data_IF_010818959605
#
_entry.id   IF_010818959605
#
_cell.length_a   1.000
_cell.length_b   1.000
_cell.length_c   1.000
_cell.angle_alpha   90.00
_cell.angle_beta   90.00
_cell.angle_gamma   90.00
#
_symmetry.space_group_name_H-M   'P 1'
#
loop_
_entity.id
_entity.type
_entity.pdbx_description
1 polymer ?
#
# COMPACT_ATOMS: atom_id res chain seq x y z
N UNK A 1 16.52 0.48 25.78
CA UNK A 1 16.28 -0.57 24.71
C UNK A 1 18.00 -1.24 24.00
N UNK A 2 17.77 -2.39 24.15
CA UNK A 2 19.11 -2.96 23.41
C UNK A 2 19.48 -2.09 22.01
N UNK A 3 20.92 -1.57 21.81
CA UNK A 3 21.14 -1.34 20.29
C UNK A 3 21.15 -2.88 19.00
N UNK A 4 21.03 -2.27 17.97
CA UNK A 4 20.63 -3.60 16.97
C UNK A 4 22.16 -3.68 16.62
N UNK A 5 22.74 -4.74 16.51
CA UNK A 5 24.50 -4.72 16.51
C UNK A 5 24.89 -4.41 15.08
N UNK A 6 23.73 -4.63 14.00
CA UNK A 6 23.74 -4.74 12.65
C UNK A 6 22.60 -3.69 12.06
N UNK A 7 22.55 -3.26 11.29
CA UNK A 7 21.28 -2.40 10.36
C UNK A 7 20.66 -4.09 10.00
N UNK A 8 19.27 -3.68 9.73
CA UNK A 8 18.51 -4.61 9.07
C UNK A 8 18.32 -4.24 7.69
N UNK A 9 18.16 -5.35 6.58
CA UNK A 9 18.35 -5.05 5.40
C UNK A 9 17.14 -4.66 4.87
N UNK A 10 17.48 -3.46 3.78
CA UNK A 10 15.91 -2.98 3.33
C UNK A 10 14.95 -3.95 2.86
N UNK A 11 15.03 -4.90 2.03
CA UNK A 11 14.33 -5.94 1.96
C UNK A 11 13.87 -6.69 3.67
N UNK A 12 14.39 -6.35 4.45
CA UNK A 12 13.77 -6.98 5.75
C UNK A 12 12.91 -6.11 6.77
N UNK A 13 13.37 -4.31 5.86
CA UNK A 13 12.82 -3.59 6.69
C UNK A 13 11.47 -2.93 5.98
N UNK A 14 11.55 -3.72 4.87
CA UNK A 14 9.94 -3.25 3.81
C UNK A 14 9.11 -4.10 3.87
N UNK A 15 9.31 -5.13 4.54
CA UNK A 15 8.75 -6.74 4.67
C UNK A 15 7.62 -6.37 6.05
N UNK A 16 8.69 -5.98 6.78
CA UNK A 16 8.00 -5.35 8.34
C UNK A 16 7.24 -4.40 8.25
N UNK A 17 7.76 -3.56 7.68
CA UNK A 17 6.13 -2.61 7.14
C UNK A 17 5.38 -2.79 6.33
N UNK A 18 5.37 -3.67 5.36
CA UNK A 18 4.17 -4.30 4.52
C UNK A 18 2.85 -3.83 5.18
N UNK A 19 2.65 -3.82 6.29
CA UNK A 19 1.35 -3.92 6.89
C UNK A 19 0.85 -2.54 7.28
N UNK A 20 1.62 -1.56 7.57
CA UNK A 20 1.00 -0.05 7.45
C UNK A 20 0.94 0.88 5.84
N UNK A 21 1.65 -0.11 4.87
CA UNK A 21 1.09 0.58 3.46
C UNK A 21 -0.45 -0.04 3.61
N UNK A 22 -0.63 -1.21 3.90
CA UNK A 22 -2.33 -2.16 3.59
C UNK A 22 -2.67 -1.41 4.53
N UNK A 23 -2.92 -1.36 5.80
CA UNK A 23 -3.91 -0.31 6.98
C UNK A 23 -4.26 1.23 6.28
N UNK A 24 -2.97 1.94 5.40
CA UNK A 24 -3.35 2.86 5.42
C UNK A 24 -4.07 2.80 3.68
N UNK A 25 -3.95 1.84 3.06
CA UNK A 25 -4.83 2.13 2.37
C UNK A 25 -5.83 1.71 2.04
N UNK A 26 -6.03 0.73 3.01
CA UNK A 26 -7.95 0.63 3.66
C UNK A 26 -8.43 1.69 4.19
N UNK A 27 -7.92 2.06 5.14
CA UNK A 27 -8.32 3.47 5.70
C UNK A 27 -8.51 4.27 4.69
N UNK A 28 -7.73 5.15 3.59
CA UNK A 28 -8.05 5.68 2.33
C UNK A 28 -9.04 5.33 1.58
N UNK A 29 -8.90 3.49 1.26
CA UNK A 29 -10.71 3.38 0.44
C UNK A 29 -11.94 3.50 1.41
N UNK A 30 -11.59 3.58 2.65
CA UNK A 30 -13.12 4.02 3.79
C UNK A 30 -13.52 5.48 3.39
N UNK A 31 -12.74 5.98 3.67
CA UNK A 31 -12.90 7.67 4.06
C UNK A 31 -12.46 8.74 2.65
N UNK A 32 -11.96 8.16 1.75
CA UNK A 32 -11.29 9.04 0.58
C UNK A 32 -12.61 8.70 -1.08
N UNK A 33 -13.15 9.44 -1.43
CA UNK A 33 -13.67 9.24 -2.70
C UNK A 33 -12.88 8.31 -3.79
N UNK A 34 -11.32 9.06 -3.48
CA UNK A 34 -10.06 8.58 -4.21
C UNK A 34 -9.74 6.74 -4.10
N UNK A 35 -10.03 6.18 -4.99
CA UNK A 35 -9.95 4.77 -4.48
C UNK A 35 -8.13 4.27 -4.86
N UNK A 36 -7.55 3.66 -3.48
CA UNK A 36 -6.27 3.54 -3.90
C UNK A 36 -5.91 1.86 -3.82
N UNK A 37 -5.00 1.27 -4.42
CA UNK A 37 -4.84 0.03 -4.43
C UNK A 37 -4.36 -0.52 -3.36
N UNK A 38 -5.06 -2.11 -2.75
CA UNK A 38 -4.36 -2.86 -1.67
C UNK A 38 -3.93 -3.86 -2.07
N UNK A 39 -4.46 -5.00 -2.38
CA UNK A 39 -3.54 -6.35 -3.10
C UNK A 39 -4.29 -6.94 -4.24
N UNK A 40 -3.40 -7.68 -4.97
CA UNK A 40 -3.81 -8.21 -6.43
C UNK A 40 -5.39 -8.84 -6.31
N UNK A 41 -5.23 -9.90 -4.86
CA UNK A 41 -6.44 -10.78 -4.83
C UNK A 41 -7.66 -9.57 -3.97
N UNK A 42 -7.24 -8.89 -3.05
CA UNK A 42 -8.66 -7.99 -2.67
C UNK A 42 -9.09 -6.68 -3.47
N UNK A 43 -8.59 -6.01 -4.54
CA UNK A 43 -8.95 -5.59 -6.01
C UNK A 43 -10.02 -6.42 -7.21
N UNK A 44 -10.97 -5.99 -6.85
CA UNK A 44 -11.82 -6.16 -7.94
C UNK A 44 -11.92 -5.68 -9.26
N UNK A 45 -12.46 -5.79 -10.15
CA UNK A 45 -12.21 -5.78 -11.77
C UNK A 45 -12.26 -4.39 -11.74
N UNK A 46 -13.63 -4.18 -11.51
CA UNK A 46 -14.01 -2.02 -11.15
C UNK A 46 -13.15 -1.19 -10.72
N UNK A 47 -12.52 -1.88 -9.41
CA UNK A 47 -11.91 -0.76 -8.56
C UNK A 47 -9.78 -1.15 -9.40
N UNK A 48 -9.52 -1.87 -10.08
CA UNK A 48 -8.60 -1.96 -10.57
C UNK A 48 -8.46 -0.84 -11.92
N UNK A 49 -9.69 -0.82 -12.84
CA UNK A 49 -10.45 0.14 -13.79
C UNK A 49 -10.18 1.54 -13.51
N UNK A 50 -10.64 1.35 -12.22
CA UNK A 50 -10.40 2.77 -11.96
C UNK A 50 -9.49 3.51 -11.34
N UNK A 51 -8.51 2.63 -10.57
CA UNK A 51 -7.04 2.71 -10.30
C UNK A 51 -6.22 3.25 -11.41
N UNK A 52 -6.58 2.61 -12.81
CA UNK A 52 -5.57 2.67 -13.54
C UNK A 52 -5.86 3.96 -14.18
N UNK A 53 -7.35 4.31 -14.12
CA UNK A 53 -7.46 5.58 -15.06
C UNK A 53 -6.80 6.81 -14.09
N UNK A 54 -6.96 6.62 -12.51
CA UNK A 54 -6.80 7.44 -11.69
C UNK A 54 -4.78 7.26 -11.64
N UNK A 55 -3.67 6.29 -12.43
CA UNK A 55 -2.74 6.64 -12.32
C UNK A 55 -2.17 7.31 -13.92
N UNK A 56 -3.31 7.12 -15.08
CA UNK A 56 -2.62 7.99 -16.13
C UNK A 56 -3.11 9.36 -15.83
N UNK A 57 -4.05 9.87 -14.97
CA UNK A 57 -4.59 11.06 -14.86
C UNK A 57 -3.27 11.93 -14.36
N UNK A 58 -2.50 11.24 -12.94
CA UNK A 58 -1.75 11.86 -12.26
C UNK A 58 -0.34 11.65 -13.09
N UNK A 59 0.20 11.23 -14.08
CA UNK A 59 1.09 11.42 -14.64
C UNK A 59 0.80 12.47 -15.94
#
# INVERSE_FOLDING_TARGET
MAQPKKQSSPRKTGLRRSHLRLDLARRVNKKSPVKVYTTKKQAGKALNKQLEENKTLAA
#
